data_IF_635970421213
#
_entry.id   IF_635970421213
#
_cell.length_a   1.000
_cell.length_b   1.000
_cell.length_c   1.000
_cell.angle_alpha   90.00
_cell.angle_beta   90.00
_cell.angle_gamma   90.00
#
_symmetry.space_group_name_H-M   'P 1'
#
loop_
_entity.id
_entity.type
_entity.pdbx_description
1 polymer ?
#
# COMPACT_ATOMS: atom_id res chain seq x y z
N UNK A 1 24.47 15.51 -1.10
CA UNK A 1 24.01 14.51 -0.52
C UNK A 1 24.85 13.42 0.71
N UNK A 2 23.74 12.49 1.23
CA UNK A 2 24.89 11.30 1.75
C UNK A 2 25.29 10.63 1.03
N UNK A 3 26.64 9.87 1.16
CA UNK A 3 27.44 9.33 0.49
C UNK A 3 26.55 8.00 0.09
N UNK A 4 25.70 7.27 1.16
CA UNK A 4 25.45 6.14 0.69
C UNK A 4 23.82 6.32 -0.48
N UNK A 5 23.49 7.37 -0.62
CA UNK A 5 22.20 7.97 -1.65
C UNK A 5 23.15 7.87 -2.59
N UNK A 6 24.66 8.69 -2.80
CA UNK A 6 25.26 8.82 -4.19
C UNK A 6 25.65 7.38 -4.84
N UNK A 7 25.74 6.16 -3.69
CA UNK A 7 26.21 5.29 -4.28
C UNK A 7 25.27 4.24 -4.26
N UNK A 8 24.13 4.36 -4.43
CA UNK A 8 22.66 3.70 -5.06
C UNK A 8 22.06 4.48 -5.98
N UNK A 9 22.18 5.70 -6.13
CA UNK A 9 21.84 6.72 -7.28
C UNK A 9 22.16 7.08 -8.05
N UNK A 10 21.95 6.96 -9.68
CA UNK A 10 22.33 7.41 -11.00
C UNK A 10 21.58 9.07 -11.19
N UNK A 11 22.48 9.76 -11.85
CA UNK A 11 22.49 10.86 -12.91
C UNK A 11 21.31 10.98 -13.47
N UNK A 12 20.83 9.58 -14.45
CA UNK A 12 19.71 9.59 -14.89
C UNK A 12 18.15 9.34 -14.34
N UNK A 13 18.53 9.08 -12.92
CA UNK A 13 17.00 8.65 -12.26
C UNK A 13 16.70 9.68 -11.50
N UNK A 14 17.41 10.85 -11.73
CA UNK A 14 16.88 12.55 -11.50
C UNK A 14 16.54 13.62 -12.76
N UNK A 15 15.19 14.12 -12.21
CA UNK A 15 15.18 14.90 -13.73
C UNK A 15 16.22 16.13 -13.45
N UNK A 16 16.51 16.80 -14.83
CA UNK A 16 18.02 17.53 -15.09
C UNK A 16 18.31 18.92 -14.52
N UNK A 17 17.04 19.47 -13.50
CA UNK A 17 16.93 20.36 -12.37
C UNK A 17 17.48 20.31 -11.18
N UNK A 18 17.63 19.11 -10.68
CA UNK A 18 17.41 18.33 -9.49
C UNK A 18 19.31 18.56 -8.95
N UNK A 19 19.45 19.75 -7.68
CA UNK A 19 20.76 19.57 -7.11
C UNK A 19 21.54 18.95 -6.59
N UNK A 20 22.57 18.58 -7.46
CA UNK A 20 23.64 17.37 -6.91
C UNK A 20 23.70 16.32 -7.73
N UNK A 21 22.60 16.71 -8.72
CA UNK A 21 22.31 15.59 -9.65
C UNK A 21 23.95 15.24 -10.90
N UNK A 22 24.58 16.25 -10.74
CA UNK A 22 26.09 16.35 -11.46
C UNK A 22 27.53 15.54 -10.48
N UNK A 23 26.89 15.37 -9.29
CA UNK A 23 27.85 14.46 -8.33
C UNK A 23 27.48 13.07 -7.90
N UNK A 24 26.64 12.34 -9.17
CA UNK A 24 25.89 11.31 -9.21
C UNK A 24 26.70 10.37 -10.36
N UNK A 25 27.04 9.53 -10.16
CA UNK A 25 27.55 9.15 -11.27
C UNK A 25 26.81 8.06 -12.71
N UNK A 26 27.18 8.46 -13.41
CA UNK A 26 26.82 7.65 -14.78
C UNK A 26 27.22 5.70 -14.55
N UNK A 27 25.82 5.33 -13.84
CA UNK A 27 26.46 3.81 -13.64
C UNK A 27 25.09 2.86 -13.89
N UNK A 28 25.30 1.89 -14.67
CA UNK A 28 24.21 0.70 -14.85
C UNK A 28 23.40 0.47 -13.69
N UNK A 29 22.52 0.41 -13.52
CA UNK A 29 21.66 -0.28 -12.20
C UNK A 29 21.07 -1.45 -13.07
N UNK A 30 21.44 -2.30 -12.77
CA UNK A 30 20.85 -2.99 -13.28
C UNK A 30 19.51 -3.48 -12.41
N UNK A 31 20.22 -3.68 -10.91
CA UNK A 31 18.90 -4.06 -10.55
C UNK A 31 17.33 -3.26 -10.13
N UNK A 32 17.74 -2.34 -10.96
CA UNK A 32 16.00 -0.75 -11.10
C UNK A 32 15.89 -1.69 -12.58
N UNK A 33 16.48 -2.07 -13.64
CA UNK A 33 16.65 -2.05 -14.80
C UNK A 33 15.24 -3.70 -14.73
N UNK A 34 15.85 -4.46 -13.69
CA UNK A 34 15.06 -5.77 -13.52
C UNK A 34 13.50 -5.35 -12.04
N UNK A 35 13.79 -4.80 -11.46
CA UNK A 35 12.64 -4.05 -10.99
C UNK A 35 11.51 -3.44 -11.74
N UNK A 36 11.91 -2.75 -12.79
CA UNK A 36 10.90 -1.86 -14.04
C UNK A 36 10.47 -3.22 -14.91
N UNK A 37 11.47 -4.12 -15.32
CA UNK A 37 10.74 -5.29 -16.07
C UNK A 37 9.72 -6.28 -15.28
N UNK A 38 10.05 -6.50 -13.96
CA UNK A 38 9.08 -7.14 -13.46
C UNK A 38 7.69 -6.25 -12.71
N UNK A 39 7.96 -4.68 -13.03
CA UNK A 39 6.54 -4.03 -12.49
C UNK A 39 5.68 -3.91 -13.67
N UNK A 40 6.64 -3.79 -14.61
CA UNK A 40 5.91 -3.94 -16.17
C UNK A 40 5.20 -5.05 -16.91
N UNK A 41 6.28 -6.39 -16.22
CA UNK A 41 5.07 -7.61 -16.62
C UNK A 41 3.68 -7.94 -15.37
N UNK A 42 4.21 -7.77 -14.03
CA UNK A 42 2.75 -6.98 -13.57
C UNK A 42 1.65 -6.27 -13.94
N UNK A 43 1.81 -5.12 -14.40
CA UNK A 43 1.35 -4.40 -15.05
C UNK A 43 0.40 -4.90 -16.09
N UNK A 44 1.30 -5.30 -16.98
CA UNK A 44 1.08 -5.96 -18.62
C UNK A 44 -0.51 -7.06 -17.91
N UNK A 45 0.03 -8.07 -16.70
CA UNK A 45 -1.28 -9.12 -16.59
C UNK A 45 -2.60 -8.24 -15.87
N UNK A 46 -2.52 -7.16 -14.94
CA UNK A 46 -3.05 -6.81 -14.59
C UNK A 46 -4.42 -5.98 -15.62
N UNK A 47 -3.23 -5.40 -16.39
CA UNK A 47 -4.22 -4.99 -17.90
C UNK A 47 -4.56 -5.64 -18.80
N UNK A 48 -4.84 -7.26 -18.69
CA UNK A 48 -5.38 -7.87 -19.42
C UNK A 48 -6.89 -8.38 -18.84
N UNK A 49 -7.05 -8.15 -17.88
CA UNK A 49 -8.25 -7.78 -17.58
C UNK A 49 -9.13 -6.95 -17.59
N UNK A 50 -10.09 -6.49 -17.69
CA UNK A 50 -11.15 -5.65 -18.04
C UNK A 50 -11.29 -4.75 -17.12
N UNK A 51 -11.70 -3.36 -17.25
CA UNK A 51 -11.92 -2.39 -16.00
C UNK A 51 -13.22 -2.51 -14.91
N UNK A 52 -13.96 -3.23 -15.33
CA UNK A 52 -15.58 -3.79 -14.10
C UNK A 52 -15.00 -4.70 -13.82
N UNK A 53 -13.95 -5.72 -14.35
CA UNK A 53 -13.41 -6.97 -13.31
C UNK A 53 -12.41 -6.50 -11.91
N UNK A 54 -11.43 -5.50 -12.46
CA UNK A 54 -10.66 -5.26 -11.55
C UNK A 54 -11.67 -4.13 -10.60
N UNK A 55 -12.04 -3.20 -10.99
CA UNK A 55 -13.21 -2.31 -10.44
C UNK A 55 -14.03 -3.03 -9.31
N UNK A 56 -14.59 -4.01 -9.97
CA UNK A 56 -15.77 -5.02 -9.30
C UNK A 56 -14.97 -5.84 -7.97
N UNK A 57 -13.63 -5.93 -8.03
CA UNK A 57 -12.67 -7.13 -6.89
C UNK A 57 -12.69 -5.84 -5.91
N UNK A 58 -11.63 -5.05 -6.52
CA UNK A 58 -11.29 -3.76 -5.27
C UNK A 58 -13.10 -3.42 -4.70
N UNK A 59 -13.99 -3.14 -5.33
CA UNK A 59 -14.86 -2.74 -4.44
C UNK A 59 -15.62 -3.67 -3.60
N UNK A 60 -15.64 -5.42 -3.97
CA UNK A 60 -15.88 -6.22 -3.09
C UNK A 60 -14.89 -6.46 -2.14
N UNK A 61 -13.56 -6.23 -2.33
CA UNK A 61 -12.70 -6.17 -1.20
C UNK A 61 -12.69 -4.90 -0.18
N UNK A 62 -13.06 -4.00 -1.00
CA UNK A 62 -13.13 -2.40 -0.14
C UNK A 62 -14.66 -2.70 0.89
N UNK A 63 -15.68 -3.66 0.59
CA UNK A 63 -17.11 -3.46 1.49
C UNK A 63 -16.54 -5.02 2.29
N UNK A 64 -15.38 -5.89 1.96
CA UNK A 64 -15.35 -6.41 3.31
C UNK A 64 -14.24 -6.34 3.87
N UNK A 65 -13.24 -5.06 4.00
CA UNK A 65 -12.50 -4.70 4.87
C UNK A 65 -13.08 -4.08 5.64
N UNK A 66 -14.34 -2.85 5.06
CA UNK A 66 -15.37 -2.08 6.16
C UNK A 66 -15.82 -2.97 6.95
N UNK A 67 -16.92 -4.26 6.58
CA UNK A 67 -17.48 -4.68 7.47
C UNK A 67 -17.27 -5.60 8.48
N UNK A 68 -15.78 -6.03 7.96
CA UNK A 68 -14.87 -6.41 9.28
C UNK A 68 -14.18 -5.51 9.92
N UNK A 69 -13.80 -4.30 9.86
CA UNK A 69 -12.84 -3.41 10.83
C UNK A 69 -14.76 -2.83 11.49
N UNK A 70 -15.42 -2.75 10.70
CA UNK A 70 -16.89 -2.05 11.67
C UNK A 70 -17.58 -3.26 12.80
N UNK A 71 -16.83 -4.74 12.82
CA UNK A 71 -17.03 -5.09 13.78
C UNK A 71 -15.86 -5.42 15.05
N UNK A 72 -15.13 -4.39 14.99
CA UNK A 72 -13.64 -4.50 15.62
C UNK A 72 -13.97 -2.84 16.40
N UNK A 73 -14.22 -2.35 17.61
CA UNK A 73 -14.02 -1.31 18.15
C UNK A 73 -12.75 -0.49 18.16
N UNK A 74 -11.73 -1.47 18.36
CA UNK A 74 -10.16 -1.51 18.45
C UNK A 74 -9.81 -1.32 17.24
N UNK A 75 -10.17 -1.04 16.28
CA UNK A 75 -10.26 -0.67 14.88
C UNK A 75 -10.95 0.27 14.49
N UNK A 76 -10.57 1.38 13.97
CA UNK A 76 -11.02 3.19 13.16
C UNK A 76 -10.22 2.88 11.48
N UNK A 77 -11.04 2.60 11.30
CA UNK A 77 -10.59 3.09 9.77
C UNK A 77 -10.50 4.22 9.49
N UNK A 78 -9.48 4.95 8.68
CA UNK A 78 -9.43 6.83 8.69
C UNK A 78 -9.97 7.23 7.54
N UNK A 79 -11.09 8.10 7.10
CA UNK A 79 -11.74 8.59 5.94
C UNK A 79 -10.39 9.33 4.95
N UNK A 80 -10.62 8.42 3.70
CA UNK A 80 -9.47 8.65 2.54
C UNK A 80 -10.33 9.44 1.58
N UNK A 81 -9.53 10.68 1.46
CA UNK A 81 -10.63 10.78 -0.38
C UNK A 81 -10.20 10.25 -1.31
N UNK A 82 -11.08 10.43 -2.11
CA UNK A 82 -11.39 9.42 -3.16
C UNK A 82 -10.35 10.37 -4.17
N UNK A 83 -9.52 9.22 -4.97
CA UNK A 83 -8.92 9.96 -5.77
C UNK A 83 -9.34 10.80 -7.08
N UNK A 84 -8.98 11.75 -7.70
CA UNK A 84 -9.59 12.98 -8.41
C UNK A 84 -8.64 12.22 -9.40
N UNK A 85 -9.11 11.57 -10.52
CA UNK A 85 -8.35 11.17 -11.58
C UNK A 85 -8.83 12.09 -13.51
N UNK A 86 -9.82 12.73 -12.83
CA UNK A 86 -10.55 13.64 -14.23
C UNK A 86 -9.51 13.93 -14.90
N UNK A 87 -8.35 14.33 -14.60
CA UNK A 87 -7.41 15.33 -15.77
C UNK A 87 -6.45 14.19 -16.69
N UNK A 88 -6.74 12.48 -15.97
CA UNK A 88 -6.09 11.66 -17.21
C UNK A 88 -7.14 10.87 -17.86
N UNK A 89 -8.06 10.75 -16.81
CA UNK A 89 -8.85 9.79 -17.83
C UNK A 89 -10.70 10.28 -17.55
N UNK A 90 -11.12 10.41 -18.76
CA UNK A 90 -12.11 10.46 -18.78
C UNK A 90 -13.62 9.77 -18.56
N UNK A 91 -13.17 8.64 -17.95
CA UNK A 91 -14.63 7.61 -17.90
C UNK A 91 -14.40 7.05 -15.94
N UNK A 92 -15.11 6.39 -15.52
CA UNK A 92 -14.68 5.90 -14.10
C UNK A 92 -13.87 4.38 -14.24
N UNK A 93 -12.69 4.42 -14.02
CA UNK A 93 -11.81 4.39 -14.27
C UNK A 93 -10.95 3.63 -12.74
N UNK A 94 -10.64 2.13 -12.57
CA UNK A 94 -10.00 1.13 -11.87
C UNK A 94 -9.14 2.11 -10.79
N UNK A 95 -8.49 2.89 -11.35
CA UNK A 95 -7.63 3.69 -10.56
C UNK A 95 -7.63 4.91 -9.49
N UNK A 96 -9.22 5.04 -9.64
CA UNK A 96 -9.51 6.06 -8.95
C UNK A 96 -10.34 5.36 -7.64
N UNK A 97 -10.17 4.02 -7.48
CA UNK A 97 -10.61 3.29 -6.46
C UNK A 97 -9.90 3.44 -5.33
N UNK A 98 -10.30 3.07 -4.11
CA UNK A 98 -8.92 3.46 -3.10
C UNK A 98 -8.13 1.85 -2.42
N UNK A 99 -7.35 1.46 -2.90
CA UNK A 99 -6.46 0.18 -2.63
C UNK A 99 -5.77 0.63 -1.39
N UNK A 100 -5.53 1.34 -0.59
CA UNK A 100 -4.93 1.38 0.78
C UNK A 100 -5.82 1.98 1.92
N UNK A 101 -5.96 1.10 3.32
CA UNK A 101 -6.88 1.41 4.16
C UNK A 101 -5.78 1.87 5.08
N UNK A 102 -6.10 2.82 5.98
CA UNK A 102 -5.03 3.28 6.78
C UNK A 102 -5.78 3.20 8.58
N UNK A 103 -5.60 1.99 9.37
CA UNK A 103 -6.65 2.00 10.14
C UNK A 103 -5.11 2.46 11.51
N UNK A 104 -6.12 3.37 12.08
CA UNK A 104 -5.81 3.57 13.54
C UNK A 104 -6.51 2.65 14.76
N UNK A 105 -5.54 2.25 15.98
CA UNK A 105 -5.65 1.23 17.09
C UNK A 105 -6.00 2.74 17.97
N UNK A 106 -7.15 3.09 18.51
CA UNK A 106 -7.02 3.97 19.06
C UNK A 106 -6.67 4.17 20.54
N UNK A 107 -6.39 2.92 20.80
CA UNK A 107 -5.95 2.65 22.66
C UNK A 107 -4.60 2.46 22.46
N UNK A 108 -4.33 2.44 21.35
CA UNK A 108 -2.37 1.95 21.06
C UNK A 108 -2.05 3.48 20.99
N UNK A 109 -0.57 3.80 21.55
CA UNK A 109 0.49 4.72 21.20
C UNK A 109 1.54 4.53 20.55
N UNK A 110 2.56 5.08 19.93
CA UNK A 110 3.38 4.59 18.94
C UNK A 110 4.08 3.65 19.04
N UNK A 111 4.68 3.34 20.34
CA UNK A 111 5.94 2.34 20.86
C UNK A 111 4.94 0.85 20.31
N UNK A 112 3.84 1.12 20.90
CA UNK A 112 2.62 -0.07 20.99
C UNK A 112 2.49 -0.76 19.54
N UNK A 113 2.20 0.33 18.81
CA UNK A 113 1.61 -0.26 17.53
C UNK A 113 2.92 -0.50 16.60
N UNK A 114 4.18 0.20 16.95
CA UNK A 114 5.45 -0.20 16.51
C UNK A 114 5.52 -2.21 16.59
N UNK A 115 5.63 -2.08 18.27
CA UNK A 115 5.80 -3.71 18.52
C UNK A 115 4.38 -4.61 18.31
N UNK A 116 3.74 -4.41 17.81
CA UNK A 116 2.29 -4.91 17.78
C UNK A 116 3.23 -5.50 15.70
N UNK A 117 3.57 -4.34 15.12
CA UNK A 117 3.77 -4.28 13.84
C UNK A 117 5.07 -5.42 13.49
N UNK A 118 5.85 -5.15 14.76
CA UNK A 118 6.83 -6.24 14.83
C UNK A 118 6.06 -7.86 14.42
N UNK A 119 5.34 -8.05 15.49
CA UNK A 119 4.97 -9.18 16.28
C UNK A 119 4.18 -10.11 14.99
N UNK A 120 3.47 -8.93 14.32
CA UNK A 120 2.55 -9.08 13.13
C UNK A 120 3.61 -9.49 11.77
N UNK A 121 4.69 -9.15 11.83
CA UNK A 121 5.57 -9.27 10.85
C UNK A 121 6.05 -10.44 11.02
N UNK A 122 6.50 -11.01 11.97
CA UNK A 122 6.84 -12.54 12.63
C UNK A 122 6.11 -13.65 11.94
N UNK A 123 4.88 -12.98 12.14
CA UNK A 123 3.61 -14.41 11.65
C UNK A 123 3.40 -13.94 10.26
N UNK A 124 4.37 -13.32 9.49
CA UNK A 124 3.76 -13.48 8.27
C UNK A 124 2.55 -12.28 7.58
N UNK A 125 1.87 -11.80 8.54
CA UNK A 125 0.89 -10.77 8.29
C UNK A 125 1.43 -9.49 7.39
N UNK A 126 0.50 -9.36 6.00
CA UNK A 126 1.34 -8.12 5.04
C UNK A 126 0.16 -6.98 5.84
N UNK A 127 1.21 -6.00 5.97
CA UNK A 127 0.66 -5.01 6.56
C UNK A 127 1.84 -3.56 6.37
N UNK A 128 2.15 -2.37 6.06
CA UNK A 128 2.46 -1.29 5.38
C UNK A 128 3.12 -1.16 6.89
N UNK A 129 4.44 -0.26 6.90
CA UNK A 129 4.83 -0.19 8.15
C UNK A 129 4.02 0.93 8.94
N UNK A 130 4.63 0.95 10.24
CA UNK A 130 3.56 1.97 10.76
C UNK A 130 3.72 3.59 10.56
N UNK A 131 2.72 4.39 10.16
CA UNK A 131 3.00 5.69 10.01
C UNK A 131 2.37 6.62 10.70
N UNK A 132 3.06 8.10 11.17
CA UNK A 132 2.49 8.81 11.68
C UNK A 132 1.18 9.70 10.93
N UNK A 133 -0.15 9.65 11.79
CA UNK A 133 -1.48 10.05 10.75
C UNK A 133 -1.74 11.52 11.60
N UNK A 134 -1.29 11.69 12.21
CA UNK A 134 -1.57 13.40 12.87
C UNK A 134 -0.79 13.35 14.19
N UNK A 135 -1.34 14.18 15.29
CA UNK A 135 -1.38 14.19 16.45
C UNK A 135 -2.84 14.27 18.12
N UNK A 136 -2.78 13.80 18.15
CA UNK A 136 -3.77 14.32 19.28
C UNK A 136 -2.90 14.04 20.96
N UNK A 137 -3.60 14.78 21.70
CA UNK A 137 -3.31 15.76 22.96
C UNK A 137 -1.76 16.20 23.24
N UNK A 138 -1.52 16.36 21.76
CA UNK A 138 0.53 16.50 21.67
C UNK A 138 1.04 15.37 21.67
N UNK A 139 0.32 14.13 21.41
CA UNK A 139 1.19 12.78 21.22
C UNK A 139 1.23 12.06 19.92
N UNK A 140 1.58 11.95 19.23
CA UNK A 140 1.76 10.98 17.68
C UNK A 140 0.95 10.34 17.90
N UNK A 141 -0.42 10.20 16.89
CA UNK A 141 -1.13 9.30 16.67
C UNK A 141 -0.63 8.65 15.43
N UNK A 142 -0.38 7.12 15.34
CA UNK A 142 0.32 6.21 14.43
C UNK A 142 -0.63 4.92 13.92
N UNK A 143 -0.68 5.03 12.55
CA UNK A 143 -1.38 4.05 11.84
C UNK A 143 -0.76 2.93 11.40
N UNK A 144 -1.37 1.72 11.12
CA UNK A 144 -1.04 0.60 10.29
C UNK A 144 -1.85 0.77 8.83
N UNK A 145 -0.83 0.15 7.48
CA UNK A 145 -2.12 0.06 6.31
C UNK A 145 -2.29 -1.10 5.84
N UNK A 146 -3.54 -2.06 5.22
CA UNK A 146 -4.19 -2.55 4.14
C UNK A 146 -3.80 -2.15 3.08
N UNK A 147 -2.44 -2.72 2.18
CA UNK A 147 -2.82 -2.46 0.98
C UNK A 147 -3.00 -3.67 -0.02
N UNK A 148 -3.68 -3.54 -1.18
CA UNK A 148 -4.30 -3.95 -2.11
C UNK A 148 -3.08 -3.58 -3.17
N UNK A 149 -2.57 -4.53 -3.34
CA UNK A 149 -1.26 -4.28 -4.47
C UNK A 149 -2.34 -4.84 -6.11
N UNK A 150 -1.40 -4.39 -7.10
CA UNK A 150 -1.73 -5.01 -8.07
C UNK A 150 -1.62 -6.63 -8.53
N UNK A 151 -0.71 -7.14 -7.86
CA UNK A 151 -0.17 -8.52 -7.52
C UNK A 151 -1.64 -9.21 -7.14
N UNK A 152 -2.16 -8.23 -5.57
CA UNK A 152 -3.13 -9.37 -5.51
C UNK A 152 -4.57 -9.32 -5.74
N UNK A 153 -4.51 -8.12 -6.61
CA UNK A 153 -5.98 -8.23 -7.33
C UNK A 153 -5.69 -9.11 -9.01
N UNK A 154 -4.74 -9.50 -9.37
CA UNK A 154 -4.44 -10.63 -10.62
C UNK A 154 -4.63 -11.94 -9.72
N UNK A 155 -4.08 -11.89 -8.64
CA UNK A 155 -3.80 -13.33 -8.16
C UNK A 155 -6.00 -13.75 -7.36
N UNK A 156 -6.31 -12.44 -7.31
CA UNK A 156 -7.50 -12.79 -6.94
C UNK A 156 -8.30 -12.94 -8.16
N UNK A 157 -8.20 -12.63 -8.99
CA UNK A 157 -9.13 -12.64 -10.44
C UNK A 157 -8.58 -13.59 -11.69
N UNK A 158 -7.70 -14.06 -11.50
CA UNK A 158 -7.20 -15.44 -11.92
C UNK A 158 -7.71 -17.07 -11.25
N UNK A 159 -7.24 -16.79 -9.95
CA UNK A 159 -7.44 -18.13 -9.54
C UNK A 159 -7.75 -18.19 -7.93
N UNK A 160 -7.94 -17.32 -7.08
CA UNK A 160 -8.01 -17.30 -5.46
C UNK A 160 -8.75 -15.80 -4.96
N UNK A 161 -9.41 -15.23 -5.14
CA UNK A 161 -10.13 -14.36 -4.68
C UNK A 161 -10.42 -14.76 -3.35
N UNK A 162 -11.15 -16.04 -2.82
CA UNK A 162 -11.26 -15.83 -1.63
C UNK A 162 -9.88 -16.32 -0.18
N UNK A 163 -9.41 -16.61 -1.11
CA UNK A 163 -7.75 -16.60 -0.48
C UNK A 163 -7.54 -15.18 -0.36
N UNK A 164 -7.38 -14.70 -1.31
CA UNK A 164 -6.96 -13.20 -0.75
C UNK A 164 -7.39 -12.28 0.11
N UNK A 165 -9.19 -12.74 0.03
CA UNK A 165 -10.13 -11.97 0.99
C UNK A 165 -9.84 -12.61 2.55
N UNK A 166 -9.87 -13.80 2.47
CA UNK A 166 -9.80 -14.31 3.88
C UNK A 166 -8.35 -14.22 4.71
N UNK A 167 -7.09 -14.00 3.36
CA UNK A 167 -5.88 -13.22 4.13
C UNK A 167 -6.27 -12.09 4.98
N UNK A 168 -6.66 -11.34 4.40
CA UNK A 168 -7.49 -9.80 4.48
C UNK A 168 -8.03 -9.78 6.21
N UNK A 169 -9.13 -10.48 5.90
CA UNK A 169 -9.85 -10.43 6.92
C UNK A 169 -9.16 -11.11 8.22
N UNK A 170 -8.30 -11.96 8.04
CA UNK A 170 -7.51 -12.68 8.98
C UNK A 170 -6.73 -12.05 10.02
N UNK A 171 -5.76 -10.83 8.69
CA UNK A 171 -5.13 -9.69 9.08
C UNK A 171 -5.45 -8.78 10.54
N UNK A 172 -7.28 -8.54 9.82
CA UNK A 172 -7.55 -7.43 10.23
C UNK A 172 -8.08 -8.09 11.94
N UNK A 173 -8.85 -9.21 12.00
CA UNK A 173 -9.27 -10.33 13.22
C UNK A 173 -7.85 -10.03 14.15
N UNK A 174 -6.47 -10.79 13.48
CA UNK A 174 -5.94 -10.32 14.37
C UNK A 174 -5.23 -9.15 15.02
N UNK A 175 -5.40 -8.06 14.31
CA UNK A 175 -5.29 -6.73 14.83
C UNK A 175 -5.87 -6.26 15.60
N UNK A 176 -7.20 -6.72 15.53
CA UNK A 176 -8.12 -6.64 16.41
C UNK A 176 -8.10 -6.95 17.91
N UNK A 177 -7.70 -8.23 17.93
CA UNK A 177 -7.28 -9.36 19.45
C UNK A 177 -6.22 -9.11 19.73
N UNK A 178 -5.06 -8.67 19.29
CA UNK A 178 -3.72 -8.88 19.98
C UNK A 178 -3.40 -7.57 20.71
#
# INVERSE_FOLDING_TARGET
MPNTLAELSNCAEWPNTWPGREQLGVKTNIGLLLRWHAALDELEVLLSFSDSQISGFIQHFHDAVLTTVNQYPTLQLLTTPQLNRQPLTSAKHWDSLTTIWTLRLPHYNEAQVLALYQTLQQRHYQLGQPVVIGTQDNARVTGLRLSLSARLITEALSDSEQTVMAKAIKTLAELATT
#
